data_IF_417501205747
#
_entry.id   IF_417501205747
#
_cell.length_a   1.000
_cell.length_b   1.000
_cell.length_c   1.000
_cell.angle_alpha   90.00
_cell.angle_beta   90.00
_cell.angle_gamma   90.00
#
_symmetry.space_group_name_H-M   'P 1'
#
loop_
_entity.id
_entity.type
_entity.pdbx_description
1 polymer ?
#
# COMPACT_ATOMS: atom_id res chain seq x y z
N UNK A 1 2.87 -30.77 25.46
CA UNK A 1 3.45 -29.00 24.79
C UNK A 1 1.97 -28.52 23.89
N UNK A 2 1.67 -27.28 24.40
CA UNK A 2 0.16 -27.14 23.58
C UNK A 2 0.94 -26.31 22.58
N UNK A 3 0.63 -26.47 21.37
CA UNK A 3 1.11 -26.03 19.46
C UNK A 3 0.77 -24.15 20.23
N UNK A 4 1.98 -23.64 19.75
CA UNK A 4 1.45 -22.00 19.77
C UNK A 4 0.14 -21.74 18.98
N UNK A 5 -0.55 -20.79 18.90
CA UNK A 5 -1.90 -20.11 18.09
C UNK A 5 -1.15 -19.29 17.20
N UNK A 6 -1.47 -19.29 16.27
CA UNK A 6 -1.22 -18.61 14.66
C UNK A 6 -1.09 -16.81 15.14
N UNK A 7 -1.85 -16.40 16.23
CA UNK A 7 -1.54 -15.12 16.92
C UNK A 7 -0.57 -15.09 17.77
N UNK A 8 -0.47 -15.92 18.42
CA UNK A 8 1.16 -15.79 18.94
C UNK A 8 2.37 -15.66 17.66
N UNK A 9 2.13 -16.39 17.00
CA UNK A 9 3.18 -16.67 15.93
C UNK A 9 3.03 -15.03 15.31
N UNK A 10 2.08 -14.53 15.09
CA UNK A 10 2.21 -13.49 14.41
C UNK A 10 2.66 -12.26 15.41
N UNK A 11 2.13 -12.54 16.91
CA UNK A 11 3.20 -11.43 17.98
C UNK A 11 4.55 -11.30 17.51
N UNK A 12 5.10 -12.31 17.34
CA UNK A 12 6.60 -12.91 17.69
C UNK A 12 7.08 -12.09 16.03
N UNK A 13 6.50 -12.06 14.84
CA UNK A 13 6.55 -11.28 13.75
C UNK A 13 7.03 -10.57 13.91
N UNK A 14 5.73 -9.80 14.27
CA UNK A 14 5.40 -7.96 14.39
C UNK A 14 6.45 -7.18 15.65
N UNK A 15 7.14 -7.95 16.67
CA UNK A 15 8.39 -8.03 17.18
C UNK A 15 9.18 -7.88 16.73
N UNK A 16 9.73 -8.61 15.96
CA UNK A 16 10.66 -8.60 14.76
C UNK A 16 11.03 -7.73 14.00
N UNK A 17 9.60 -7.21 13.27
CA UNK A 17 9.16 -6.39 12.06
C UNK A 17 9.70 -5.16 13.25
N UNK A 18 9.43 -4.58 14.06
CA UNK A 18 10.07 -3.60 15.20
C UNK A 18 11.56 -3.46 15.19
N UNK A 19 12.16 -4.08 15.01
CA UNK A 19 13.91 -3.99 15.12
C UNK A 19 14.57 -4.22 14.10
N UNK A 20 13.89 -3.69 12.68
CA UNK A 20 14.36 -4.33 11.66
C UNK A 20 14.42 -2.78 10.81
N UNK A 21 15.55 -1.96 9.99
CA UNK A 21 15.44 -0.64 10.31
C UNK A 21 14.59 -0.49 8.43
N UNK A 22 14.69 -1.37 8.01
CA UNK A 22 13.32 -1.31 6.62
C UNK A 22 12.21 -1.14 6.98
N UNK A 23 11.26 -1.54 8.09
CA UNK A 23 10.15 -0.79 8.68
C UNK A 23 10.35 0.28 8.51
N UNK A 24 10.97 1.13 9.70
CA UNK A 24 10.90 2.36 9.92
C UNK A 24 11.25 3.15 8.36
N UNK A 25 12.21 2.55 7.79
CA UNK A 25 12.10 3.29 6.62
C UNK A 25 10.48 3.31 5.66
N UNK A 26 10.36 2.13 5.61
CA UNK A 26 8.58 2.41 5.10
C UNK A 26 7.88 3.19 5.70
N UNK A 27 7.73 3.21 7.67
CA UNK A 27 7.09 4.49 8.26
C UNK A 27 7.63 5.69 7.79
N UNK A 28 8.54 5.90 7.81
CA UNK A 28 9.71 7.11 6.73
C UNK A 28 8.45 7.47 6.08
N UNK A 29 8.75 6.52 4.86
CA UNK A 29 8.16 6.91 3.56
C UNK A 29 6.70 7.80 3.84
N UNK A 30 5.84 6.86 4.94
CA UNK A 30 4.21 7.58 5.37
C UNK A 30 4.02 8.86 5.41
N UNK A 31 5.49 8.93 6.63
CA UNK A 31 5.06 10.08 7.49
C UNK A 31 6.22 11.77 6.90
N UNK A 32 7.02 11.26 6.03
CA UNK A 32 7.71 12.29 5.57
C UNK A 32 7.49 12.61 3.73
N UNK A 33 6.60 12.17 3.49
CA UNK A 33 6.42 12.48 2.25
C UNK A 33 4.67 13.48 2.26
N UNK A 34 3.75 12.88 2.69
CA UNK A 34 2.66 14.05 3.24
C UNK A 34 3.57 15.80 3.89
N UNK A 35 4.43 15.63 4.94
CA UNK A 35 5.01 16.67 5.47
C UNK A 35 6.03 17.07 4.19
N UNK A 36 7.16 16.73 3.61
CA UNK A 36 6.91 17.64 2.52
C UNK A 36 6.23 17.89 1.30
N UNK A 37 4.93 17.32 0.90
CA UNK A 37 4.06 17.63 0.17
C UNK A 37 3.50 18.92 0.75
N UNK A 38 3.06 19.08 2.06
CA UNK A 38 2.36 20.31 2.88
C UNK A 38 3.60 21.30 2.91
N UNK A 39 4.90 21.02 2.87
CA UNK A 39 5.67 21.65 2.97
C UNK A 39 5.57 22.70 1.95
N UNK A 40 5.87 22.09 0.76
CA UNK A 40 6.52 22.21 -0.87
C UNK A 40 5.18 23.69 -1.39
N UNK A 41 3.78 22.72 -0.78
CA UNK A 41 2.76 23.64 -1.40
C UNK A 41 2.65 25.24 -0.52
N UNK A 42 2.86 24.77 0.94
CA UNK A 42 2.83 26.09 1.77
C UNK A 42 4.09 27.41 0.88
N UNK A 43 5.18 26.07 0.87
CA UNK A 43 6.44 27.58 0.54
C UNK A 43 5.81 28.12 -1.36
N UNK A 44 5.46 27.15 -1.87
CA UNK A 44 5.03 27.62 -3.35
C UNK A 44 3.73 28.80 -3.38
N UNK A 45 3.14 28.94 -2.00
CA UNK A 45 2.01 30.50 -2.10
C UNK A 45 2.45 30.91 -1.74
N UNK A 46 3.94 31.38 -0.77
CA UNK A 46 4.25 32.46 -0.74
C UNK A 46 5.73 33.13 -1.78
N UNK A 47 5.71 32.61 -2.67
CA UNK A 47 6.64 32.69 -3.89
C UNK A 47 5.32 33.05 -5.18
N UNK A 48 4.47 32.35 -5.31
CA UNK A 48 3.40 32.44 -6.58
C UNK A 48 2.45 33.33 -6.03
N UNK A 49 2.07 34.57 -5.82
CA UNK A 49 1.13 34.98 -5.73
C UNK A 49 -0.20 34.90 -6.28
N UNK A 50 -1.11 33.73 -6.69
CA UNK A 50 -2.21 33.65 -7.94
C UNK A 50 -2.29 33.07 -8.98
N UNK A 51 -0.95 32.58 -9.13
CA UNK A 51 -0.75 32.05 -11.00
C UNK A 51 -1.61 30.51 -10.69
N UNK A 52 -2.90 30.49 -11.35
CA UNK A 52 -3.56 29.48 -11.39
C UNK A 52 -3.27 27.96 -12.48
N UNK A 53 -2.18 27.83 -12.64
CA UNK A 53 -1.46 27.02 -13.48
C UNK A 53 -2.10 25.63 -13.33
N UNK A 54 -2.59 25.12 -12.16
CA UNK A 54 -3.18 23.75 -11.72
C UNK A 54 -4.28 23.90 -10.82
N UNK A 55 -5.45 23.47 -11.87
CA UNK A 55 -6.88 23.59 -11.06
C UNK A 55 -6.55 22.40 -9.87
N UNK A 56 -6.02 21.88 -9.56
CA UNK A 56 -5.97 20.48 -8.97
C UNK A 56 -5.12 21.17 -7.46
N UNK A 57 -4.24 22.01 -7.50
CA UNK A 57 -3.66 22.89 -6.01
C UNK A 57 -4.32 23.85 -5.68
N UNK A 58 -5.09 24.74 -7.02
CA UNK A 58 -6.06 25.57 -6.25
C UNK A 58 -7.21 25.15 -5.00
N UNK A 59 -7.82 24.45 -5.39
CA UNK A 59 -8.54 23.60 -4.43
C UNK A 59 -7.95 22.93 -3.15
N UNK A 60 -6.43 22.99 -3.16
CA UNK A 60 -5.65 22.67 -1.55
C UNK A 60 -6.04 24.07 -1.08
N UNK A 61 -6.02 24.95 -1.23
CA UNK A 61 -6.07 26.43 -0.68
C UNK A 61 -6.72 26.48 0.09
N UNK A 62 -8.33 25.69 -0.59
CA UNK A 62 -9.24 26.34 -0.13
C UNK A 62 -9.76 25.23 1.37
N UNK A 63 -9.02 24.10 1.32
CA UNK A 63 -9.76 23.36 2.43
C UNK A 63 -8.49 22.01 2.69
N UNK A 64 -7.55 22.12 3.86
CA UNK A 64 -6.88 21.14 4.27
C UNK A 64 -7.18 19.54 3.99
N UNK A 65 -8.56 19.44 4.14
CA UNK A 65 -9.24 17.93 3.60
C UNK A 65 -8.43 17.29 2.26
N UNK A 66 -8.23 18.19 1.56
CA UNK A 66 -7.78 18.18 0.02
C UNK A 66 -6.32 17.53 -0.02
N UNK A 67 -5.62 17.85 0.96
CA UNK A 67 -4.49 17.29 0.97
C UNK A 67 -4.09 15.77 0.83
N UNK A 68 -5.10 15.00 1.54
CA UNK A 68 -4.50 13.74 1.71
C UNK A 68 -5.72 12.90 0.62
N UNK A 69 -6.34 13.41 -0.24
CA UNK A 69 -6.50 13.20 -1.63
C UNK A 69 -5.71 13.15 -2.63
N UNK A 70 -4.47 14.25 -2.04
CA UNK A 70 -3.57 14.85 -3.31
C UNK A 70 -2.40 13.98 -2.68
N UNK A 71 -2.24 13.59 -1.79
CA UNK A 71 -0.52 12.79 -1.49
C UNK A 71 -1.24 11.33 -1.58
N UNK A 72 -2.45 10.84 -1.41
CA UNK A 72 -2.92 9.55 -1.76
C UNK A 72 -2.63 9.48 -3.57
N UNK A 73 -2.78 9.88 -4.23
CA UNK A 73 -2.64 10.34 -5.90
C UNK A 73 -0.99 9.98 -5.98
N UNK A 74 -0.46 10.75 -5.56
CA UNK A 74 1.23 10.79 -5.62
C UNK A 74 1.68 9.24 -5.15
N UNK A 75 1.53 9.32 -3.98
CA UNK A 75 1.57 7.99 -3.11
C UNK A 75 1.38 6.41 -4.03
N UNK A 76 0.44 6.75 -4.40
CA UNK A 76 -0.07 5.91 -4.78
C UNK A 76 0.43 4.97 -5.98
N UNK A 77 1.29 5.46 -7.29
CA UNK A 77 2.23 5.48 -7.97
C UNK A 77 3.70 4.22 -7.45
N UNK A 78 3.92 4.87 -6.73
CA UNK A 78 5.05 3.81 -6.24
C UNK A 78 5.22 4.11 -4.53
N UNK A 79 5.20 5.28 -4.01
CA UNK A 79 5.24 5.13 -2.83
C UNK A 79 5.10 3.95 -1.46
N UNK A 80 3.43 4.48 -1.57
CA UNK A 80 3.19 3.19 -1.25
C UNK A 80 2.87 1.44 -1.03
N UNK A 81 3.22 1.57 -2.63
CA UNK A 81 3.77 0.21 -3.17
C UNK A 81 5.14 -0.28 -2.69
N UNK A 82 5.74 0.92 -3.01
CA UNK A 82 7.29 0.24 -2.11
C UNK A 82 7.49 0.01 -0.48
N UNK A 83 6.47 0.62 0.21
CA UNK A 83 6.39 1.04 1.55
C UNK A 83 6.03 -0.50 2.03
N UNK A 84 5.01 -1.02 1.46
CA UNK A 84 4.24 -2.28 1.47
C UNK A 84 5.39 -3.33 1.28
N UNK A 85 6.45 -3.81 -0.20
CA UNK A 85 7.24 -3.93 -0.76
C UNK A 85 8.18 -4.10 0.35
N UNK A 86 8.71 -3.51 0.66
CA UNK A 86 9.61 -2.94 1.87
C UNK A 86 9.79 -4.42 2.87
N UNK A 87 8.62 -4.87 3.33
CA UNK A 87 8.29 -5.57 4.29
C UNK A 87 7.99 -7.32 3.54
N UNK A 88 6.88 -7.15 2.87
CA UNK A 88 6.12 -8.24 2.39
C UNK A 88 7.53 -8.80 1.24
N UNK A 89 8.55 -8.21 0.71
CA UNK A 89 9.24 -8.58 -0.05
C UNK A 89 10.72 -9.80 0.71
N UNK A 90 10.63 -9.17 2.04
CA UNK A 90 11.36 -9.43 2.43
C UNK A 90 11.49 -10.53 3.88
N UNK A 91 10.15 -10.92 4.33
CA UNK A 91 9.39 -11.44 5.77
C UNK A 91 9.65 -12.74 5.06
N UNK A 92 10.12 -13.88 4.27
CA UNK A 92 10.35 -15.13 4.26
C UNK A 92 11.84 -14.61 3.68
N UNK A 93 12.39 -14.11 2.71
CA UNK A 93 13.64 -14.26 1.92
C UNK A 93 14.70 -14.38 3.04
N UNK A 94 14.78 -13.00 3.92
CA UNK A 94 15.79 -12.61 4.76
C UNK A 94 15.92 -13.69 5.83
N UNK A 95 14.65 -14.51 6.39
CA UNK A 95 15.09 -15.53 6.85
C UNK A 95 15.84 -16.73 6.45
N UNK A 96 15.65 -17.23 4.96
CA UNK A 96 15.63 -18.10 4.29
C UNK A 96 17.53 -17.85 3.97
N UNK A 97 17.71 -16.43 3.72
CA UNK A 97 19.22 -16.19 3.06
C UNK A 97 20.11 -16.27 4.38
N UNK A 98 19.61 -16.20 5.83
CA UNK A 98 20.36 -15.98 7.06
C UNK A 98 20.21 -17.33 7.65
N UNK A 99 19.34 -18.50 7.05
CA UNK A 99 19.53 -19.87 7.55
C UNK A 99 18.62 -20.19 8.70
N UNK A 100 17.66 -18.71 9.08
CA UNK A 100 17.44 -18.92 10.53
C UNK A 100 15.70 -19.64 10.58
N UNK A 101 15.10 -19.54 9.08
CA UNK A 101 13.79 -20.37 9.12
C UNK A 101 14.05 -21.88 9.23
N UNK A 102 15.19 -22.52 8.71
CA UNK A 102 15.37 -24.02 9.13
C UNK A 102 15.04 -24.36 11.05
N UNK A 103 15.66 -23.39 12.04
CA UNK A 103 15.74 -23.03 13.46
C UNK A 103 13.85 -23.19 13.02
N UNK A 104 13.43 -22.45 12.77
CA UNK A 104 12.05 -22.20 13.07
C UNK A 104 11.05 -22.96 12.71
N UNK A 105 11.22 -23.51 11.64
CA UNK A 105 10.54 -24.89 10.58
C UNK A 105 10.81 -26.55 11.44
N UNK A 106 12.25 -26.70 12.44
CA UNK A 106 12.09 -27.59 13.09
C UNK A 106 11.18 -27.62 14.51
N UNK A 107 10.90 -26.52 15.01
CA UNK A 107 9.85 -26.37 16.10
C UNK A 107 8.44 -27.03 15.88
N UNK A 108 7.65 -26.96 16.88
CA UNK A 108 6.70 -27.76 17.09
C UNK A 108 5.49 -26.40 16.35
N UNK A 109 5.75 -25.97 15.20
CA UNK A 109 4.79 -25.33 14.36
C UNK A 109 4.88 -25.79 13.31
N UNK A 110 3.26 -25.38 12.78
CA UNK A 110 2.98 -25.95 11.53
C UNK A 110 3.62 -24.60 10.39
N UNK A 111 4.01 -25.48 9.69
CA UNK A 111 4.64 -24.40 8.16
C UNK A 111 3.44 -23.42 7.25
N UNK A 112 2.40 -23.72 7.49
CA UNK A 112 1.30 -23.22 7.11
C UNK A 112 1.05 -21.83 8.21
N UNK A 113 0.64 -22.02 9.38
CA UNK A 113 1.16 -21.27 10.18
C UNK A 113 1.84 -20.39 10.47
N UNK A 114 2.73 -20.98 10.18
CA UNK A 114 4.50 -19.48 9.74
C UNK A 114 3.80 -18.90 8.92
N UNK A 115 3.37 -19.14 7.91
CA UNK A 115 3.59 -18.32 6.64
C UNK A 115 2.47 -17.54 6.89
N UNK A 116 0.87 -18.43 7.31
CA UNK A 116 -0.34 -16.99 7.60
C UNK A 116 0.18 -16.02 8.62
N UNK A 117 1.27 -16.72 9.85
CA UNK A 117 1.68 -15.51 10.54
C UNK A 117 2.14 -14.18 9.30
N UNK A 118 2.98 -14.32 8.96
CA UNK A 118 4.12 -13.39 8.23
C UNK A 118 3.04 -12.92 6.92
N UNK A 119 2.17 -13.48 6.70
CA UNK A 119 1.37 -12.82 5.59
C UNK A 119 0.43 -11.68 6.44
N UNK A 120 0.09 -12.23 7.91
CA UNK A 120 -1.13 -10.86 8.58
C UNK A 120 -0.21 -10.04 8.73
N UNK A 121 1.25 -10.47 9.37
CA UNK A 121 2.28 -9.61 10.00
C UNK A 121 2.57 -8.24 9.17
N UNK A 122 2.59 -8.44 7.42
CA UNK A 122 2.71 -7.69 6.40
C UNK A 122 1.90 -7.39 6.15
N UNK A 123 0.17 -7.73 6.00
CA UNK A 123 -0.56 -7.21 5.95
C UNK A 123 -1.09 -5.97 6.90
N UNK A 124 -0.87 -6.12 8.21
CA UNK A 124 -1.14 -5.13 9.57
C UNK A 124 -0.14 -4.14 9.14
N UNK A 125 0.98 -4.48 8.92
CA UNK A 125 2.19 -3.28 8.69
C UNK A 125 1.72 -2.25 6.77
N UNK A 126 1.29 -2.92 6.41
CA UNK A 126 0.87 -2.26 5.01
C UNK A 126 -0.76 -1.79 5.51
N UNK A 127 -1.42 -2.09 6.57
CA UNK A 127 -2.83 -1.07 6.96
C UNK A 127 -2.26 -0.47 7.60
N UNK A 128 -1.56 -0.23 8.75
CA UNK A 128 -1.23 0.71 9.43
C UNK A 128 -0.17 1.98 8.93
N UNK A 129 0.48 1.57 7.76
CA UNK A 129 1.33 2.43 6.89
C UNK A 129 0.64 3.08 6.19
N UNK A 130 -0.71 2.60 5.59
CA UNK A 130 -1.35 3.62 4.52
C UNK A 130 -1.99 4.55 5.57
N UNK A 131 -2.60 3.68 6.59
CA UNK A 131 -3.55 4.84 7.74
C UNK A 131 -3.05 5.68 8.50
N UNK A 132 -1.24 5.54 8.55
CA UNK A 132 -0.47 7.13 8.90
C UNK A 132 -0.48 8.00 8.03
N UNK A 133 0.23 7.34 6.88
CA UNK A 133 -0.13 8.45 5.85
C UNK A 133 -1.36 9.26 5.78
N UNK A 134 -2.65 8.62 6.32
CA UNK A 134 -3.96 9.18 5.98
C UNK A 134 -3.55 10.36 7.15
N UNK A 135 -3.45 9.73 8.00
CA UNK A 135 -3.28 10.33 9.24
C UNK A 135 -2.39 11.83 9.08
N UNK A 136 -1.07 12.07 8.76
CA UNK A 136 -0.45 12.23 8.87
C UNK A 136 -0.60 13.28 7.71
N UNK A 137 -1.17 13.28 6.34
CA UNK A 137 -1.61 14.09 5.38
C UNK A 137 -2.98 14.60 5.92
N UNK A 138 -3.39 14.30 6.52
CA UNK A 138 -5.02 14.98 6.93
C UNK A 138 -4.87 15.93 7.92
N UNK A 139 -3.68 15.92 9.39
CA UNK A 139 -3.05 16.64 10.45
C UNK A 139 -2.57 17.51 9.53
N UNK A 140 -1.17 17.01 9.16
CA UNK A 140 -0.82 18.40 8.42
C UNK A 140 -1.61 19.59 7.68
N UNK A 141 -2.30 19.04 6.54
CA UNK A 141 -3.60 19.75 5.86
C UNK A 141 -3.87 20.65 6.37
N UNK A 142 -4.92 20.01 7.70
CA UNK A 142 -6.16 20.73 8.62
C UNK A 142 -5.21 21.60 9.58
N UNK A 143 -3.67 21.30 9.94
CA UNK A 143 -3.23 22.73 10.48
C UNK A 143 -2.94 23.76 9.14
N UNK A 144 -2.20 23.60 8.17
CA UNK A 144 -2.30 24.58 7.01
C UNK A 144 -3.26 25.37 6.85
N UNK A 145 -4.19 24.49 6.27
CA UNK A 145 -5.35 25.37 5.83
C UNK A 145 -6.73 25.57 6.61
N UNK A 146 -7.00 24.92 7.06
CA UNK A 146 -8.16 24.35 8.20
C UNK A 146 -9.07 23.25 7.88
N UNK A 147 -10.14 23.20 8.38
CA UNK A 147 -11.15 22.08 8.30
C UNK A 147 -12.18 22.68 7.62
N UNK A 148 -12.26 22.76 6.27
CA UNK A 148 -13.19 23.12 6.08
C UNK A 148 -13.99 22.89 4.87
N UNK A 149 -14.83 23.30 3.97
CA UNK A 149 -15.71 22.49 2.67
C UNK A 149 -14.47 21.68 1.68
N UNK A 150 -14.76 20.69 1.21
CA UNK A 150 -14.07 20.61 0.26
C UNK A 150 -14.73 20.08 -1.35
N UNK A 151 -14.57 20.65 -2.13
CA UNK A 151 -15.03 20.26 -3.52
C UNK A 151 -14.64 19.19 -4.55
N UNK A 152 -15.40 18.03 -4.36
CA UNK A 152 -15.17 17.16 -5.27
C UNK A 152 -15.01 17.27 -6.65
N UNK A 153 -14.51 15.95 -7.26
CA UNK A 153 -14.20 15.85 -8.50
C UNK A 153 -15.25 16.29 -9.60
N UNK A 154 -16.49 16.08 -8.56
CA UNK A 154 -17.66 16.46 -9.69
C UNK A 154 -18.10 18.11 -9.55
N UNK A 155 -17.42 18.67 -9.14
CA UNK A 155 -17.21 20.54 -8.61
C UNK A 155 -18.51 20.10 -7.83
N UNK A 156 -18.71 19.19 -6.97
CA UNK A 156 -19.85 19.87 -5.91
C UNK A 156 -19.65 20.38 -4.53
N UNK A 157 -19.51 20.70 -3.88
CA UNK A 157 -18.91 21.41 -2.47
C UNK A 157 -19.73 20.12 -1.33
N UNK A 158 -18.95 19.71 -0.50
CA UNK A 158 -19.34 18.93 0.40
C UNK A 158 -18.98 19.67 1.92
N UNK A 159 -19.73 18.93 2.76
CA UNK A 159 -19.47 19.53 4.31
C UNK A 159 -17.84 18.95 4.70
N UNK A 160 -17.34 19.33 5.53
CA UNK A 160 -16.04 19.30 6.40
C UNK A 160 -16.02 17.85 6.72
N UNK A 161 -17.12 17.05 7.48
CA UNK A 161 -17.18 16.18 7.82
C UNK A 161 -17.50 14.73 6.94
N UNK A 162 -18.39 14.66 5.88
CA UNK A 162 -18.51 14.36 4.86
C UNK A 162 -17.32 14.52 3.79
N UNK A 163 -16.56 15.76 3.97
CA UNK A 163 -15.09 15.34 3.36
C UNK A 163 -14.62 14.18 4.07
N UNK A 164 -14.21 14.26 5.15
CA UNK A 164 -13.30 13.37 6.32
C UNK A 164 -13.65 11.78 5.58
N UNK A 165 -15.33 11.79 5.46
CA UNK A 165 -15.35 10.42 5.61
C UNK A 165 -15.25 10.10 4.40
N UNK A 166 -15.57 10.41 3.08
CA UNK A 166 -15.10 10.50 1.73
C UNK A 166 -13.27 10.07 2.03
N UNK A 167 -12.60 10.75 2.75
CA UNK A 167 -10.89 10.49 2.60
C UNK A 167 -10.36 8.98 3.57
N UNK A 168 -11.04 8.40 4.19
CA UNK A 168 -11.25 7.72 5.00
C UNK A 168 -11.67 6.59 4.21
N UNK A 169 -12.50 6.42 3.38
CA UNK A 169 -13.57 5.92 2.35
C UNK A 169 -12.32 5.21 1.08
N UNK A 170 -11.41 6.53 0.66
CA UNK A 170 -10.27 6.62 -0.68
C UNK A 170 -9.55 5.81 -0.14
N UNK A 171 -8.84 5.98 1.34
CA UNK A 171 -7.54 5.03 1.92
C UNK A 171 -8.25 3.85 1.91
N UNK A 172 -9.21 3.54 2.89
CA UNK A 172 -9.54 2.32 2.82
C UNK A 172 -10.36 1.57 1.83
N UNK A 173 -10.55 2.33 0.47
CA UNK A 173 -10.68 1.17 -0.77
C UNK A 173 -9.18 1.09 -1.61
N UNK A 174 -8.19 2.47 -1.25
CA UNK A 174 -6.71 2.09 -2.21
C UNK A 174 -6.92 0.77 -0.93
N UNK A 175 -6.42 0.44 0.05
CA UNK A 175 -6.06 -0.53 0.71
C UNK A 175 -6.40 -2.19 -0.09
N UNK A 176 -6.96 -2.08 -1.09
CA UNK A 176 -7.27 -3.22 -1.39
C UNK A 176 -6.08 -3.73 -2.97
N UNK A 177 -6.19 -2.56 -3.48
CA UNK A 177 -4.76 -3.15 -4.57
C UNK A 177 -3.40 -3.48 -3.83
N UNK A 178 -3.60 -2.54 -2.58
CA UNK A 178 -2.28 -2.13 -2.07
C UNK A 178 -2.22 -3.47 -1.54
N UNK A 179 -3.60 -4.40 -0.88
CA UNK A 179 -2.92 -6.15 -0.48
C UNK A 179 -2.44 -6.56 -1.53
N UNK A 180 -3.32 -6.61 -2.51
CA UNK A 180 -2.79 -7.39 -3.70
C UNK A 180 -1.43 -7.11 -3.90
N UNK A 181 -0.74 -5.56 -4.23
CA UNK A 181 0.88 -5.83 -4.32
C UNK A 181 1.68 -6.44 -3.10
N UNK A 182 1.32 -6.05 -1.60
CA UNK A 182 1.80 -6.88 -0.97
C UNK A 182 1.60 -8.33 -1.25
N UNK A 183 0.54 -9.18 -1.52
CA UNK A 183 0.78 -10.54 -1.82
C UNK A 183 1.61 -11.13 -3.03
N UNK A 184 1.86 -10.08 -4.18
CA UNK A 184 2.94 -10.57 -4.92
C UNK A 184 4.15 -10.39 -4.51
N UNK A 185 4.64 -9.91 -3.58
CA UNK A 185 5.72 -9.22 -2.70
C UNK A 185 6.13 -10.54 -1.74
N UNK A 186 5.14 -10.78 -0.80
CA UNK A 186 5.31 -12.15 -0.31
C UNK A 186 5.60 -13.51 -0.95
N UNK A 187 4.54 -13.58 -2.52
CA UNK A 187 5.31 -14.53 -3.02
C UNK A 187 6.85 -14.40 -3.81
N UNK A 188 7.23 -13.46 -4.36
CA UNK A 188 8.77 -13.35 -4.38
C UNK A 188 9.45 -13.76 -3.63
N UNK A 189 9.19 -13.19 -2.17
CA UNK A 189 9.85 -13.45 -1.33
C UNK A 189 10.22 -14.83 -0.80
N UNK A 190 9.34 -15.87 -1.31
CA UNK A 190 9.00 -17.30 -1.26
C UNK A 190 9.54 -17.96 -2.13
N UNK A 191 9.73 -17.25 -2.86
CA UNK A 191 10.61 -17.83 -4.31
C UNK A 191 11.96 -17.96 -4.47
N UNK A 192 12.37 -16.22 -3.87
CA UNK A 192 13.79 -15.64 -3.70
C UNK A 192 14.12 -16.05 -2.63
N UNK A 193 15.48 -16.52 -2.55
CA UNK A 193 16.66 -16.55 -1.30
C UNK A 193 16.83 -14.90 -1.31
N UNK A 194 16.94 -14.09 -2.06
CA UNK A 194 17.64 -13.19 -1.71
C UNK A 194 16.28 -11.74 -1.74
N UNK A 195 16.05 -11.17 -0.38
CA UNK A 195 15.31 -9.74 0.02
C UNK A 195 15.28 -8.47 -0.96
N UNK A 196 16.26 -8.54 -1.44
CA UNK A 196 17.37 -7.39 -2.43
C UNK A 196 15.97 -7.61 -3.47
N UNK A 197 16.45 -8.81 -4.04
CA UNK A 197 15.66 -9.61 -5.51
C UNK A 197 14.22 -9.78 -4.99
N UNK A 198 13.63 -9.69 -4.09
CA UNK A 198 12.39 -10.36 -4.07
C UNK A 198 11.85 -8.79 -3.59
N UNK A 199 12.27 -7.77 -3.40
CA UNK A 199 11.62 -6.33 -3.41
C UNK A 199 11.82 -5.51 -4.78
N UNK A 200 13.00 -5.53 -5.25
CA UNK A 200 13.15 -4.99 -6.46
C UNK A 200 12.25 -5.60 -7.65
N UNK A 201 11.91 -7.06 -7.26
CA UNK A 201 11.09 -7.66 -8.40
C UNK A 201 9.80 -7.67 -8.19
N UNK A 202 9.48 -7.40 -7.48
CA UNK A 202 7.60 -7.03 -7.07
C UNK A 202 7.89 -5.59 -7.54
N UNK A 203 8.49 -4.40 -7.52
CA UNK A 203 8.41 -3.26 -7.43
C UNK A 203 8.89 -3.41 -9.42
N UNK A 204 9.40 -4.24 -10.18
CA UNK A 204 9.30 -4.05 -11.54
C UNK A 204 8.26 -4.57 -12.03
N UNK A 205 7.54 -5.86 -11.53
CA UNK A 205 6.50 -6.66 -11.51
C UNK A 205 5.16 -4.86 -12.00
N UNK A 206 5.48 -4.12 -10.71
CA UNK A 206 4.52 -3.35 -10.74
C UNK A 206 4.77 -2.15 -12.01
N UNK A 207 5.75 -2.11 -12.01
CA UNK A 207 6.17 -1.30 -12.62
C UNK A 207 6.21 -1.41 -14.51
N UNK A 208 6.48 -2.57 -14.53
CA UNK A 208 6.14 -3.16 -15.74
C UNK A 208 4.76 -3.19 -16.48
N UNK A 209 3.39 -3.12 -14.76
CA UNK A 209 2.19 -3.41 -15.50
C UNK A 209 1.68 -2.23 -15.23
N UNK A 210 2.80 -1.20 -15.24
CA UNK A 210 2.12 0.65 -15.23
C UNK A 210 2.74 1.37 -16.61
N UNK A 211 3.58 0.86 -16.79
CA UNK A 211 4.11 0.95 -18.17
C UNK A 211 3.20 0.32 -19.44
N UNK A 212 2.72 -0.41 -19.48
CA UNK A 212 1.96 -1.45 -20.06
C UNK A 212 0.58 -0.19 -20.11
N UNK A 213 0.39 0.62 -19.21
CA UNK A 213 -1.26 1.73 -19.27
C UNK A 213 -0.61 2.63 -20.13
N UNK A 214 0.49 3.29 -20.63
CA UNK A 214 1.23 4.02 -21.65
C UNK A 214 1.26 3.52 -22.91
N UNK A 215 1.48 2.43 -23.36
CA UNK A 215 1.64 1.79 -24.52
C UNK A 215 0.30 2.02 -25.49
N UNK A 216 0.22 2.56 -26.15
CA UNK A 216 -0.97 2.84 -27.16
C UNK A 216 -1.83 1.16 -28.13
N UNK A 217 -2.70 1.31 -27.55
CA UNK A 217 -2.99 0.04 -28.98
C UNK A 217 -3.25 -1.43 -27.27
N UNK A 218 -3.28 -1.13 -25.76
CA UNK A 218 -3.61 -1.79 -25.08
C UNK A 218 -4.54 -1.57 -23.66
N UNK A 219 -6.01 -0.80 -24.64
CA UNK A 219 -6.50 -0.34 -23.93
C UNK A 219 -7.62 -1.57 -23.71
N UNK A 220 -7.42 -2.73 -24.58
CA UNK A 220 -8.31 -3.99 -23.84
C UNK A 220 -8.09 -4.59 -23.14
N UNK A 221 -6.37 -4.15 -22.52
CA UNK A 221 -6.07 -5.11 -21.55
C UNK A 221 -5.84 -3.94 -19.79
N UNK A 222 -5.78 -2.98 -20.36
CA UNK A 222 -5.95 -2.04 -19.01
C UNK A 222 -6.42 -2.16 -17.91
N UNK A 223 -7.79 -2.89 -18.13
CA UNK A 223 -8.74 -2.76 -16.83
C UNK A 223 -8.05 -3.80 -15.89
N UNK A 224 -7.81 -4.81 -16.78
CA UNK A 224 -7.06 -5.83 -16.13
C UNK A 224 -6.16 -5.94 -15.74
N UNK A 225 -5.35 -4.51 -15.10
CA UNK A 225 -4.06 -4.33 -14.75
C UNK A 225 -3.95 -3.68 -13.42
N UNK A 226 -3.28 -4.38 -12.53
CA UNK A 226 -3.23 -4.04 -10.77
C UNK A 226 -2.72 -2.41 -10.71
N UNK A 227 -1.87 -1.85 -11.54
CA UNK A 227 -2.05 -0.77 -11.40
C UNK A 227 -3.06 0.58 -12.16
N UNK A 228 -3.54 -0.07 -12.99
CA UNK A 228 -5.40 0.62 -13.35
C UNK A 228 -6.17 1.04 -12.01
N UNK A 229 -6.21 -0.27 -11.28
CA UNK A 229 -7.07 -0.02 -10.11
C UNK A 229 -6.31 1.47 -8.84
N UNK A 230 -5.27 1.96 -9.01
CA UNK A 230 -4.59 2.35 -8.10
C UNK A 230 -5.84 3.71 -7.98
N UNK A 231 -6.23 3.90 -9.48
CA UNK A 231 -6.79 5.51 -9.31
C UNK A 231 -8.41 5.38 -9.20
N UNK A 232 -9.11 3.88 -8.93
CA UNK A 232 -10.47 3.35 -9.08
C UNK A 232 -11.45 4.24 -7.60
N UNK A 233 -10.53 4.28 -6.53
CA UNK A 233 -11.22 5.09 -5.16
C UNK A 233 -11.81 6.23 -5.97
N UNK A 234 -11.56 6.79 -7.15
CA UNK A 234 -12.32 8.79 -8.01
C UNK A 234 -13.32 8.28 -7.53
N UNK A 235 -14.02 6.75 -7.90
CA UNK A 235 -15.23 6.79 -8.32
C UNK A 235 -16.06 7.54 -6.95
N UNK A 236 -15.82 6.96 -5.74
CA UNK A 236 -16.04 7.65 -3.99
C UNK A 236 -16.40 8.71 -4.33
N UNK A 237 -15.30 9.81 -4.62
CA UNK A 237 -15.81 11.30 -4.64
C UNK A 237 -16.09 12.13 -5.61
N UNK A 238 -17.02 10.94 -6.63
CA UNK A 238 -18.09 11.62 -7.46
C UNK A 238 -19.46 11.47 -6.75
N UNK A 239 -20.02 12.34 -7.35
CA UNK A 239 -21.75 12.53 -6.63
C UNK A 239 -22.57 12.57 -7.90
N UNK A 240 -23.19 11.31 -8.12
CA UNK A 240 -23.59 10.24 -7.12
C UNK A 240 -22.66 9.24 -7.20
N UNK A 241 -22.26 8.56 -6.24
CA UNK A 241 -21.00 7.40 -6.07
C UNK A 241 -21.24 6.45 -6.98
N UNK A 242 -20.01 6.05 -7.67
CA UNK A 242 -19.70 5.43 -8.97
C UNK A 242 -19.29 4.12 -8.56
N UNK A 243 -20.19 3.20 -8.19
CA UNK A 243 -19.76 1.79 -7.89
C UNK A 243 -19.23 0.89 -8.74
N UNK A 244 -19.41 0.91 -9.52
CA UNK A 244 -18.67 0.13 -10.99
C UNK A 244 -17.27 0.03 -10.58
N UNK A 245 -16.45 0.76 -11.07
CA UNK A 245 -14.93 1.02 -10.89
C UNK A 245 -14.44 0.06 -9.25
N UNK A 246 -14.94 0.31 -8.42
CA UNK A 246 -14.88 0.06 -6.91
C UNK A 246 -15.32 -1.93 -7.10
N UNK A 247 -16.27 -2.49 -7.49
CA UNK A 247 -16.90 -4.20 -7.93
C UNK A 247 -15.15 -4.19 -8.38
N UNK A 248 -15.00 -3.61 -9.83
CA UNK A 248 -14.15 -3.79 -10.97
C UNK A 248 -12.81 -4.45 -9.84
N UNK A 249 -12.30 -3.16 -9.34
CA UNK A 249 -11.01 -3.57 -8.62
C UNK A 249 -10.77 -4.23 -7.77
N UNK A 250 -12.24 -5.12 -7.13
CA UNK A 250 -12.09 -5.90 -5.84
C UNK A 250 -12.00 -7.37 -6.45
N UNK A 251 -12.76 -7.70 -8.01
CA UNK A 251 -12.17 -8.31 -8.51
C UNK A 251 -10.82 -8.87 -8.97
N UNK A 252 -10.48 -7.87 -9.68
CA UNK A 252 -9.14 -7.53 -10.25
C UNK A 252 -7.81 -7.83 -9.74
N UNK A 253 -7.90 -7.31 -8.30
CA UNK A 253 -7.22 -7.57 -6.99
C UNK A 253 -7.37 -8.62 -6.72
N UNK A 254 -8.37 -9.09 -6.45
CA UNK A 254 -8.20 -10.65 -5.96
C UNK A 254 -8.06 -11.95 -6.77
N UNK A 255 -7.58 -11.64 -8.62
CA UNK A 255 -7.00 -12.44 -9.69
C UNK A 255 -6.04 -11.90 -9.43
N UNK A 256 -4.84 -11.03 -8.76
CA UNK A 256 -3.40 -10.77 -8.40
C UNK A 256 -3.37 -11.88 -7.14
N UNK A 257 -3.72 -11.24 -6.05
CA UNK A 257 -3.78 -11.68 -4.68
C UNK A 257 -4.21 -12.62 -4.53
N UNK A 258 -5.12 -14.02 -4.50
CA UNK A 258 -5.50 -15.26 -4.31
C UNK A 258 -4.41 -16.19 -5.25
N UNK A 259 -3.96 -15.65 -5.96
CA UNK A 259 -3.03 -16.64 -6.98
C UNK A 259 -1.71 -16.75 -6.70
N UNK A 260 -1.43 -15.44 -5.92
CA UNK A 260 -0.02 -15.24 -5.60
C UNK A 260 0.36 -15.99 -4.06
N UNK A 261 -0.84 -15.48 -3.85
CA UNK A 261 -1.00 -16.16 -1.42
C UNK A 261 -1.01 -17.96 -1.72
N UNK A 262 -1.78 -18.51 -2.82
CA UNK A 262 -1.71 -19.66 -2.97
C UNK A 262 -0.38 -19.99 -3.56
N UNK A 263 0.24 -19.91 -4.44
CA UNK A 263 1.46 -20.17 -5.40
C UNK A 263 2.61 -19.97 -3.91
N UNK A 264 2.71 -18.75 -3.38
CA UNK A 264 3.55 -18.26 -1.90
C UNK A 264 3.04 -19.30 -1.28
N UNK A 265 1.89 -20.41 -0.83
CA UNK A 265 1.79 -21.35 0.30
C UNK A 265 2.67 -22.69 -0.38
N UNK A 266 1.79 -22.82 -1.51
CA UNK A 266 2.54 -23.85 -2.44
C UNK A 266 4.22 -23.88 -2.26
N UNK A 267 4.52 -22.92 -2.40
CA UNK A 267 6.43 -23.19 -2.68
C UNK A 267 6.89 -23.60 -1.44
N UNK A 268 6.22 -22.65 -0.33
CA UNK A 268 6.41 -22.70 1.29
C UNK A 268 6.36 -24.17 2.01
N UNK A 269 5.49 -24.92 1.36
CA UNK A 269 4.95 -26.54 2.08
C UNK A 269 6.06 -27.30 1.08
N UNK A 270 6.58 -26.87 0.00
CA UNK A 270 7.34 -27.98 -0.92
C UNK A 270 9.11 -27.68 -0.27
N UNK A 271 9.33 -26.26 0.22
CA UNK A 271 10.49 -25.92 0.43
C UNK A 271 11.36 -27.08 1.26
N UNK A 272 12.11 -27.94 0.69
CA UNK A 272 12.82 -29.13 1.59
C UNK A 272 14.03 -27.34 2.62
N UNK A 273 14.06 -28.27 3.62
CA UNK A 273 14.68 -27.47 4.56
C UNK A 273 15.95 -28.39 4.75
N UNK A 274 15.94 -29.76 4.54
CA UNK A 274 16.74 -30.50 4.77
C UNK A 274 18.10 -30.20 3.92
N UNK A 275 18.43 -29.61 2.61
CA UNK A 275 19.23 -30.05 1.58
C UNK A 275 20.09 -28.31 0.64
N UNK A 276 20.97 -28.91 1.80
CA UNK A 276 22.57 -27.64 0.91
C UNK A 276 23.57 -27.51 2.31
#
# INVERSE_FOLDING_TARGET
>A
MRRPSTLTVMRWELRKLRSQKRTYLGVGIAVIFPLIFVLAQNLNQHHHGGGADNIYLAHITESGLATPVLTLLFESAFLLPLMALLVAGDIVATEDGNGTLKTILTRSVDRGQVLAAKVGAAALYTIVGLFLSATVATVAGVASWGFNHVTTFSGTIVSAPRGLLLVIAAYGFFLIPLLSVMSIGVLLSTITRNSAAAVVGALGVTLVLALVTVIPGTSSIQPYLLTTEYNNWHGLLRTPTDWAPIWHSAWVCALYAVPSLIAAYLVFLRRDVAGG
#
